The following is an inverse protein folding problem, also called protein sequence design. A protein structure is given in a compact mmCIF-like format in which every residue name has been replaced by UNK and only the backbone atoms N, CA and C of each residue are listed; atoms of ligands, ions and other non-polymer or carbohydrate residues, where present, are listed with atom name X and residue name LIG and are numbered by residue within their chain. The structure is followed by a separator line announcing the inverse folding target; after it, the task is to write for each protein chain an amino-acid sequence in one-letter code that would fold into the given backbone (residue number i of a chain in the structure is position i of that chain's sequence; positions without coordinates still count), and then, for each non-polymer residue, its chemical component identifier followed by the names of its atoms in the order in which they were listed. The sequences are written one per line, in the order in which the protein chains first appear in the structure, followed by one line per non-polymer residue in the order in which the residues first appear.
data_IF_317857339459
#
_entry.id   IF_317857339459
#
_cell.length_a   1.000
_cell.length_b   1.000
_cell.length_c   1.000
_cell.angle_alpha   90.00
_cell.angle_beta   90.00
_cell.angle_gamma   90.00
#
_symmetry.space_group_name_H-M   'P 1'
#
loop_
_entity.id
_entity.type
_entity.pdbx_description
1 polymer ?
#
# COMPACT_ATOMS: atom_id res chain seq x y z
N UNK A 1 -10.60 15.68 -2.95
CA UNK A 1 -10.96 14.24 -3.42
C UNK A 1 -10.85 13.19 -2.67
N UNK A 2 -10.86 12.06 -2.46
CA UNK A 2 -10.15 10.93 -1.44
C UNK A 2 -9.94 10.11 -2.99
N UNK A 3 -8.14 9.85 -2.76
CA UNK A 3 -7.31 9.58 -2.89
C UNK A 3 -6.46 8.04 -2.35
N UNK A 4 -6.69 6.72 -2.68
CA UNK A 4 -6.22 5.12 -2.52
C UNK A 4 -4.92 5.26 -3.44
N UNK A 5 -3.50 4.93 -2.99
CA UNK A 5 -2.49 4.45 -3.51
C UNK A 5 -2.57 2.67 -2.78
N UNK A 6 -2.49 1.72 -3.75
CA UNK A 6 -2.26 0.79 -3.06
C UNK A 6 -0.79 -0.43 -3.69
N UNK A 7 -0.30 -0.98 -2.74
CA UNK A 7 1.43 -1.31 -2.83
C UNK A 7 1.54 -1.91 -1.31
N UNK A 8 2.03 -3.48 -1.75
CA UNK A 8 2.85 -3.66 -0.57
C UNK A 8 3.71 -2.93 -0.30
N UNK A 9 4.60 -2.95 -1.18
CA UNK A 9 6.04 -1.78 -0.67
C UNK A 9 5.58 0.00 -0.63
N UNK A 10 6.15 0.29 0.33
CA UNK A 10 5.83 2.10 0.42
C UNK A 10 7.15 2.56 0.48
N UNK A 11 7.26 3.78 -0.36
CA UNK A 11 6.29 4.36 -0.47
C UNK A 11 6.17 3.82 -2.55
N UNK A 12 7.15 3.16 -2.86
CA UNK A 12 7.03 2.22 -4.53
C UNK A 12 7.45 3.86 -5.39
N UNK A 13 6.45 3.70 -6.44
CA UNK A 13 7.06 4.52 -7.16
C UNK A 13 5.78 5.74 -7.23
N UNK A 14 5.29 5.64 -6.24
CA UNK A 14 4.13 6.93 -6.09
C UNK A 14 4.37 8.03 -5.11
N UNK A 15 5.70 7.96 -4.33
CA UNK A 15 6.38 8.78 -3.72
C UNK A 15 5.71 10.33 -4.11
N UNK A 16 6.24 10.97 -4.96
CA UNK A 16 6.71 12.20 -5.53
C UNK A 16 4.84 12.52 -5.66
N UNK A 17 4.38 11.49 -6.35
CA UNK A 17 2.21 12.09 -7.10
C UNK A 17 1.96 11.85 -5.45
N UNK A 18 2.10 11.03 -4.61
CA UNK A 18 0.99 10.74 -3.23
C UNK A 18 1.43 12.61 -2.61
N UNK A 19 2.46 12.68 -2.40
CA UNK A 19 3.42 14.25 -1.56
C UNK A 19 2.30 15.08 -2.28
N UNK A 20 2.85 15.61 -3.73
CA UNK A 20 2.26 15.93 -4.74
C UNK A 20 0.53 16.68 -4.42
N UNK A 21 -0.30 15.34 -4.59
CA UNK A 21 -1.77 15.72 -4.32
C UNK A 21 -1.53 15.74 -2.85
N UNK A 22 -1.29 15.34 -1.92
CA UNK A 22 -1.24 16.06 -0.32
C UNK A 22 -0.97 17.37 -0.22
N UNK A 23 -0.46 17.80 -0.64
CA UNK A 23 -0.53 19.20 -0.65
C UNK A 23 -1.92 19.85 -0.59
N UNK A 24 -2.71 19.60 -1.72
CA UNK A 24 -4.26 20.48 -1.64
C UNK A 24 -4.66 19.93 -0.52
N UNK A 25 -5.24 20.71 0.76
CA UNK A 25 -5.59 20.39 1.82
C UNK A 25 -7.52 20.08 1.31
N UNK A 26 -7.88 19.99 0.34
CA UNK A 26 -9.11 19.34 -0.11
C UNK A 26 -9.04 17.63 -0.31
N UNK A 27 -7.65 17.45 -0.81
CA UNK A 27 -7.23 16.26 -0.78
C UNK A 27 -6.84 15.07 0.52
N UNK A 28 -7.86 14.44 0.64
CA UNK A 28 -7.85 13.16 1.30
C UNK A 28 -6.79 12.22 1.20
N UNK A 29 -5.60 11.82 0.75
CA UNK A 29 -4.78 11.02 0.37
C UNK A 29 -4.03 9.63 1.30
N UNK A 30 -4.70 8.83 1.00
CA UNK A 30 -4.25 7.65 1.79
C UNK A 30 -3.75 6.00 1.00
N UNK A 31 -2.29 5.95 1.55
CA UNK A 31 -1.47 5.01 1.04
C UNK A 31 -1.75 3.95 1.91
N UNK A 32 -2.17 2.44 1.23
CA UNK A 32 -2.62 1.20 1.26
C UNK A 32 -1.13 0.31 1.20
N UNK A 33 -1.10 -0.29 1.90
CA UNK A 33 0.76 -1.12 2.18
C UNK A 33 0.84 -1.80 3.45
N UNK A 34 1.47 -2.92 2.94
CA UNK A 34 2.37 -3.76 4.30
C UNK A 34 3.23 -3.35 4.92
N UNK A 35 4.01 -2.43 4.29
CA UNK A 35 4.98 -1.72 4.81
C UNK A 35 5.03 -0.96 5.89
N UNK A 36 5.13 -1.47 7.54
CA UNK A 36 5.07 -0.83 8.30
C UNK A 36 5.61 0.68 8.54
N UNK A 37 7.18 0.51 8.23
CA UNK A 37 7.82 1.96 8.12
C UNK A 37 7.79 2.67 7.18
N UNK A 38 8.48 4.27 7.57
CA UNK A 38 8.71 5.23 6.35
C UNK A 38 7.27 6.08 7.19
N UNK A 39 7.56 7.05 6.66
CA UNK A 39 6.11 8.01 5.88
C UNK A 39 6.33 9.38 5.08
N UNK A 40 5.07 9.93 4.53
CA UNK A 40 4.96 10.90 3.56
C UNK A 40 3.95 12.41 4.18
N UNK A 41 4.80 13.54 4.37
CA UNK A 41 3.86 14.52 4.61
C UNK A 41 2.42 14.52 3.94
N UNK A 42 1.68 14.47 4.61
CA UNK A 42 0.07 14.97 4.18
C UNK A 42 -0.26 13.12 3.85
N UNK A 43 0.17 12.07 3.79
CA UNK A 43 -0.25 10.56 3.58
C UNK A 43 -0.57 9.95 4.28
N UNK A 44 -1.99 9.65 4.84
CA UNK A 44 -1.98 8.76 5.58
C UNK A 44 -1.68 7.27 5.32
N UNK A 45 -0.79 6.78 5.95
CA UNK A 45 -0.70 5.10 6.06
C UNK A 45 -2.10 4.37 7.06
N UNK A 46 -2.25 3.40 5.77
CA UNK A 46 -3.36 2.24 5.81
C UNK A 46 -2.61 0.79 5.63
N UNK A 47 -2.32 0.43 7.09
CA UNK A 47 -1.74 -1.07 6.59
C UNK A 47 -3.05 -2.55 6.66
N UNK A 48 -2.39 -3.31 5.59
CA UNK A 48 -3.31 -4.32 5.21
C UNK A 48 -2.54 -5.23 5.33
N UNK A 49 -3.38 -6.77 5.63
CA UNK A 49 -2.90 -8.07 5.28
C UNK A 49 -3.61 -8.81 4.04
N UNK A 50 -2.72 -10.11 3.36
CA UNK A 50 -3.86 -10.66 3.09
C UNK A 50 -4.80 -11.74 3.86
N UNK A 51 -6.12 -11.41 3.57
CA UNK A 51 -6.83 -12.34 4.48
C UNK A 51 -6.54 -13.84 4.31
N UNK A 52 -5.61 -15.08 3.94
CA UNK A 52 -5.04 -15.89 4.41
C UNK A 52 -3.82 -16.15 3.89
N UNK A 53 -2.80 -17.10 4.53
CA UNK A 53 -1.34 -16.92 4.18
C UNK A 53 -1.68 -18.45 3.19
N UNK A 54 -0.35 -18.38 1.99
CA UNK A 54 -0.52 -19.86 1.14
C UNK A 54 -0.10 -21.03 1.91
N UNK A 55 -0.67 -21.88 2.04
CA UNK A 55 -1.02 -23.25 2.93
C UNK A 55 0.68 -24.00 1.96
N UNK A 56 1.39 -25.09 2.98
CA UNK A 56 2.19 -25.90 2.12
C UNK A 56 1.32 -26.69 1.07
N UNK A 57 -0.04 -27.10 0.95
CA UNK A 57 -0.44 -27.56 0.32
C UNK A 57 -0.79 -26.79 -1.00
N UNK A 58 -0.94 -25.34 -1.30
CA UNK A 58 -0.61 -24.66 -2.69
C UNK A 58 0.76 -24.97 -3.23
N UNK A 59 0.05 -25.00 -4.64
CA UNK A 59 1.35 -25.17 -5.72
C UNK A 59 2.27 -24.20 -5.04
N UNK A 60 3.73 -24.18 -5.59
CA UNK A 60 4.73 -23.39 -4.90
C UNK A 60 4.68 -22.19 -6.06
N UNK A 61 4.59 -22.49 -7.38
CA UNK A 61 4.08 -21.37 -8.33
C UNK A 61 3.04 -20.46 -7.78
N UNK A 62 2.15 -20.88 -7.01
CA UNK A 62 0.90 -19.87 -7.14
C UNK A 62 0.93 -19.58 -5.61
N UNK A 63 2.17 -20.10 -4.62
CA UNK A 63 1.81 -19.22 -3.15
C UNK A 63 2.73 -17.65 -3.29
N UNK A 64 3.43 -17.22 -4.14
CA UNK A 64 3.53 -16.06 -4.12
C UNK A 64 2.52 -15.01 -4.67
N UNK A 65 1.22 -15.52 -5.55
CA UNK A 65 0.24 -14.60 -5.46
C UNK A 65 -0.76 -14.61 -4.69
N UNK A 66 -0.85 -15.43 -3.65
CA UNK A 66 -1.91 -16.12 -2.83
C UNK A 66 -1.61 -14.97 -1.46
N UNK A 67 0.07 -14.60 -1.20
CA UNK A 67 0.59 -13.87 -0.17
C UNK A 67 0.78 -12.38 -0.53
N UNK A 68 0.50 -12.11 -2.06
CA UNK A 68 0.51 -10.57 -2.57
C UNK A 68 -0.03 -9.57 -1.87
#
# INVERSE_FOLDING_TARGET
MQILFLHSNFPAQFRHLAVALAKDPNNRVVFGTMRREGSLPGVTKALYSPNREATPQTHHYVRPLENA
#
